data_IF_389821210282
#
_entry.id   IF_389821210282
#
_cell.length_a   1.000
_cell.length_b   1.000
_cell.length_c   1.000
_cell.angle_alpha   90.00
_cell.angle_beta   90.00
_cell.angle_gamma   90.00
#
_symmetry.space_group_name_H-M   'P 1'
#
loop_
_entity.id
_entity.type
_entity.pdbx_description
1 polymer ?
#
# COMPACT_ATOMS: atom_id res chain seq x y z
N UNK A 1 7.07 32.40 -27.75
CA UNK A 1 8.29 33.12 -26.94
C UNK A 1 8.87 32.42 -26.19
N UNK A 2 10.43 32.48 -26.24
CA UNK A 2 11.39 31.33 -25.55
C UNK A 2 11.17 31.64 -23.66
N UNK A 3 10.90 30.60 -22.97
CA UNK A 3 10.92 30.62 -21.71
C UNK A 3 12.43 30.37 -21.32
N UNK A 4 12.95 31.10 -20.77
CA UNK A 4 14.28 30.94 -19.68
C UNK A 4 14.58 31.18 -18.33
N UNK A 5 15.18 30.64 -17.69
CA UNK A 5 15.31 30.67 -16.22
C UNK A 5 14.97 29.22 -15.46
N UNK A 6 16.26 28.47 -14.91
CA UNK A 6 17.63 28.10 -14.53
C UNK A 6 17.62 28.75 -13.12
N UNK A 7 17.45 27.87 -12.59
CA UNK A 7 18.68 27.60 -11.37
C UNK A 7 18.81 26.22 -10.89
N UNK A 8 20.30 25.23 -11.81
CA UNK A 8 20.41 23.99 -11.21
C UNK A 8 21.53 24.13 -10.70
N UNK A 9 21.48 24.03 -9.21
CA UNK A 9 23.24 24.46 -8.28
C UNK A 9 23.58 22.47 -8.36
N UNK A 10 24.37 22.38 -8.98
CA UNK A 10 25.12 20.88 -9.73
C UNK A 10 26.50 21.21 -7.81
N UNK A 11 25.98 19.81 -7.33
CA UNK A 11 27.53 19.65 -6.51
C UNK A 11 28.09 18.15 -6.91
N UNK A 12 29.38 18.50 -7.78
CA UNK A 12 30.00 17.12 -8.22
C UNK A 12 30.71 17.04 -6.94
N UNK A 13 31.00 15.97 -6.44
CA UNK A 13 32.29 15.75 -5.33
C UNK A 13 32.76 14.28 -5.80
N UNK A 14 33.88 14.53 -6.29
CA UNK A 14 35.27 13.73 -6.99
C UNK A 14 35.26 12.47 -5.90
N UNK A 15 34.52 11.02 -6.35
CA UNK A 15 35.70 10.03 -5.96
C UNK A 15 36.66 9.35 -6.97
N UNK A 16 37.99 9.53 -7.25
CA UNK A 16 38.75 8.74 -7.62
C UNK A 16 38.73 7.24 -7.51
N UNK A 17 38.04 6.64 -8.82
CA UNK A 17 38.19 5.10 -8.53
C UNK A 17 39.94 4.60 -8.79
N UNK A 18 40.66 3.60 -8.17
CA UNK A 18 42.08 2.68 -7.87
C UNK A 18 41.85 1.47 -8.55
N UNK A 19 41.78 1.00 -10.10
CA UNK A 19 41.65 -0.71 -10.24
C UNK A 19 42.65 -1.19 -9.48
N UNK A 20 42.24 -2.21 -9.03
CA UNK A 20 42.82 -3.15 -8.73
C UNK A 20 42.80 -5.07 -9.09
N UNK A 21 43.61 -5.42 -10.45
CA UNK A 21 43.20 -6.70 -10.93
C UNK A 21 44.04 -7.74 -10.19
N UNK A 22 43.73 -8.64 -9.61
CA UNK A 22 44.08 -9.58 -9.50
C UNK A 22 43.52 -11.39 -9.64
N UNK A 23 44.22 -11.74 -10.59
CA UNK A 23 43.58 -12.60 -10.94
C UNK A 23 44.32 -14.06 -10.27
N UNK A 24 43.85 -15.22 -9.51
CA UNK A 24 44.28 -16.51 -9.42
C UNK A 24 43.13 -17.67 -9.05
N UNK A 25 43.43 -18.66 -10.51
CA UNK A 25 42.39 -19.30 -10.26
C UNK A 25 43.09 -20.43 -9.34
N UNK A 26 42.24 -21.17 -9.06
CA UNK A 26 42.64 -22.84 -8.10
C UNK A 26 41.46 -23.74 -7.99
N UNK A 27 41.45 -24.80 -9.34
CA UNK A 27 40.31 -25.62 -9.19
C UNK A 27 40.50 -26.71 -8.34
N UNK A 28 39.61 -27.09 -7.33
CA UNK A 28 39.43 -28.38 -6.59
C UNK A 28 37.83 -29.13 -6.33
N UNK A 29 38.06 -29.94 -7.16
CA UNK A 29 36.85 -30.41 -7.22
C UNK A 29 36.59 -31.42 -6.11
N UNK A 30 35.16 -31.03 -5.39
CA UNK A 30 35.19 -32.43 -3.93
C UNK A 30 33.49 -32.04 -4.57
N UNK A 31 32.88 -33.58 -4.91
CA UNK A 31 31.44 -33.71 -4.53
C UNK A 31 31.73 -34.47 -3.62
N UNK A 32 30.40 -33.68 -2.70
CA UNK A 32 29.54 -33.89 -1.57
C UNK A 32 28.27 -33.83 -1.83
N UNK A 33 27.50 -34.65 -1.99
CA UNK A 33 25.67 -34.75 -1.66
C UNK A 33 25.34 -33.45 -0.87
N UNK A 34 25.23 -31.73 -0.72
CA UNK A 34 24.77 -31.14 0.02
C UNK A 34 23.45 -30.90 -0.52
N UNK A 35 22.74 -30.48 0.63
CA UNK A 35 21.30 -29.83 0.51
C UNK A 35 21.65 -28.77 0.24
N UNK A 36 21.02 -28.32 -1.01
CA UNK A 36 21.79 -27.02 -1.65
C UNK A 36 20.55 -25.92 -1.19
N UNK A 37 21.71 -25.10 0.40
CA UNK A 37 20.61 -23.78 0.97
C UNK A 37 20.84 -23.18 -0.28
N UNK A 38 19.79 -22.40 -0.29
CA UNK A 38 19.60 -21.60 -2.01
C UNK A 38 19.79 -20.45 -1.61
N UNK A 39 21.15 -19.65 -1.98
CA UNK A 39 21.88 -18.19 -2.06
C UNK A 39 21.01 -17.32 -2.29
N UNK A 40 19.80 -17.79 -2.87
CA UNK A 40 18.34 -16.85 -3.72
C UNK A 40 18.14 -15.79 -1.61
N UNK A 41 17.55 -14.33 -2.09
CA UNK A 41 17.29 -13.64 -0.87
C UNK A 41 15.87 -13.63 -1.96
N UNK A 42 14.84 -13.69 -0.81
CA UNK A 42 13.62 -12.53 -1.07
C UNK A 42 13.88 -11.01 -1.20
N UNK A 43 14.75 -10.66 -0.22
CA UNK A 43 14.81 -9.28 -0.20
C UNK A 43 15.53 -8.37 -1.71
N UNK A 44 14.75 -7.01 -2.01
CA UNK A 44 15.04 -6.83 -3.63
C UNK A 44 15.42 -5.40 -2.53
N UNK A 45 16.07 -4.47 -3.76
CA UNK A 45 16.31 -2.90 -3.54
C UNK A 45 14.96 -2.45 -4.54
N UNK A 46 14.65 -2.89 -5.17
CA UNK A 46 13.51 -2.37 -6.14
C UNK A 46 12.64 -3.54 -6.13
N UNK A 47 11.05 -3.06 -6.67
CA UNK A 47 10.13 -4.20 -7.07
C UNK A 47 10.80 -4.41 -8.60
N UNK A 48 10.53 -6.12 -8.76
CA UNK A 48 11.04 -6.21 -9.98
C UNK A 48 10.58 -6.35 -11.22
N UNK A 49 11.05 -6.18 -12.52
CA UNK A 49 10.53 -6.08 -13.77
C UNK A 49 9.57 -7.24 -14.36
N UNK A 50 9.81 -8.69 -13.65
CA UNK A 50 8.81 -9.53 -14.05
C UNK A 50 8.14 -10.36 -12.85
N UNK A 51 7.25 -11.04 -12.84
CA UNK A 51 6.77 -11.79 -11.77
C UNK A 51 7.31 -12.81 -11.12
N UNK A 52 7.66 -12.63 -9.73
CA UNK A 52 8.23 -13.40 -8.95
C UNK A 52 8.26 -12.76 -7.05
N UNK A 53 8.40 -14.04 -6.58
CA UNK A 53 8.53 -13.41 -5.00
C UNK A 53 9.67 -12.67 -4.47
N UNK A 54 9.08 -11.98 -3.96
CA UNK A 54 9.98 -10.82 -3.23
C UNK A 54 9.20 -9.91 -2.34
N UNK A 55 10.50 -9.45 -1.16
CA UNK A 55 10.49 -8.55 0.00
C UNK A 55 10.93 -7.07 -0.63
N UNK A 56 10.32 -5.95 -0.51
CA UNK A 56 10.74 -4.90 -0.63
C UNK A 56 11.55 -4.33 0.78
N UNK A 57 12.09 -3.82 1.32
CA UNK A 57 12.26 -3.13 2.60
C UNK A 57 11.72 -1.76 2.84
N UNK A 58 10.93 -1.53 3.65
CA UNK A 58 10.86 -0.06 3.60
C UNK A 58 11.71 1.08 3.37
N UNK A 59 11.09 2.01 2.55
CA UNK A 59 12.00 3.39 1.89
C UNK A 59 12.98 3.11 0.79
N UNK A 60 12.78 1.36 0.70
CA UNK A 60 13.82 0.61 -1.14
C UNK A 60 12.70 0.81 -1.93
N UNK A 61 13.08 1.16 -3.38
CA UNK A 61 12.35 1.05 -4.08
C UNK A 61 12.35 2.19 -5.24
N UNK A 62 12.20 1.93 -6.25
CA UNK A 62 12.15 2.80 -7.39
C UNK A 62 11.49 4.32 -6.53
N UNK A 63 11.63 5.47 -6.63
CA UNK A 63 11.08 6.23 -6.47
C UNK A 63 10.80 7.60 -6.84
N UNK A 64 10.20 8.56 -7.27
CA UNK A 64 10.01 9.87 -8.06
C UNK A 64 9.46 10.88 -7.11
N UNK A 65 9.64 12.04 -7.27
CA UNK A 65 9.01 13.37 -6.47
C UNK A 65 8.09 13.99 -7.52
N UNK A 66 6.96 13.96 -6.65
CA UNK A 66 5.82 14.65 -7.18
C UNK A 66 5.74 16.36 -6.74
N UNK A 67 6.66 16.75 -5.92
CA UNK A 67 6.86 17.89 -5.20
C UNK A 67 8.46 17.84 -4.70
N UNK A 68 9.34 18.82 -4.12
CA UNK A 68 10.39 19.25 -3.39
C UNK A 68 10.14 17.79 -1.86
N UNK A 69 9.13 17.99 -1.47
CA UNK A 69 9.08 17.30 -0.40
C UNK A 69 7.99 16.18 -0.49
N UNK A 70 7.24 15.73 -1.38
CA UNK A 70 6.85 14.59 -1.46
C UNK A 70 7.41 13.51 -2.63
N UNK A 71 7.14 12.63 -2.05
CA UNK A 71 7.62 11.30 -2.96
C UNK A 71 7.04 9.74 -3.19
N UNK A 72 6.81 9.93 -3.95
CA UNK A 72 6.04 8.26 -4.37
C UNK A 72 6.86 7.00 -4.62
N UNK A 73 7.05 6.14 -3.91
CA UNK A 73 7.89 5.24 -3.76
C UNK A 73 7.22 3.78 -4.56
N UNK A 74 7.33 2.85 -5.42
CA UNK A 74 6.97 1.79 -6.03
C UNK A 74 6.98 0.63 -5.62
N UNK A 75 6.32 -0.07 -4.54
CA UNK A 75 6.62 -1.14 -3.77
C UNK A 75 5.91 -2.38 -4.71
N UNK A 76 5.13 -2.56 -5.18
CA UNK A 76 4.57 -2.96 -6.48
C UNK A 76 3.82 -2.63 -7.37
N UNK A 77 4.76 -3.06 -8.92
CA UNK A 77 4.29 -2.72 -10.03
C UNK A 77 3.35 -3.48 -11.10
N UNK A 78 3.00 -2.78 -12.09
CA UNK A 78 2.49 -3.90 -13.22
C UNK A 78 3.21 -4.63 -13.21
N UNK A 79 4.34 -4.36 -13.76
CA UNK A 79 5.13 -5.66 -14.03
C UNK A 79 5.75 -6.56 -13.20
N UNK A 80 5.76 -5.98 -11.59
CA UNK A 80 5.89 -7.17 -10.79
C UNK A 80 4.75 -7.89 -10.28
N UNK A 81 3.99 -7.47 -10.52
CA UNK A 81 2.15 -7.87 -10.43
C UNK A 81 1.50 -9.00 -11.37
N UNK A 82 2.15 -8.69 -12.94
CA UNK A 82 1.55 -9.03 -13.66
C UNK A 82 0.22 -8.62 -14.55
N UNK A 83 0.33 -7.15 -14.12
CA UNK A 83 -0.81 -6.54 -14.46
C UNK A 83 -1.92 -6.35 -13.54
N UNK A 84 -1.73 -7.22 -12.24
CA UNK A 84 -2.93 -7.66 -11.48
C UNK A 84 -3.17 -6.24 -10.51
N UNK A 85 -2.35 -5.93 -9.75
CA UNK A 85 -2.62 -4.15 -8.92
C UNK A 85 -1.14 -3.97 -8.70
N UNK A 86 -1.24 -2.46 -8.24
CA UNK A 86 -0.12 -1.26 -7.63
C UNK A 86 -0.20 -1.17 -6.62
N UNK A 87 0.95 -0.97 -5.59
CA UNK A 87 0.98 -0.15 -4.65
C UNK A 87 2.23 0.45 -4.19
N UNK A 88 2.13 1.82 -4.16
CA UNK A 88 2.76 2.70 -3.70
C UNK A 88 2.96 3.49 -2.72
N UNK A 89 3.83 3.97 -2.24
CA UNK A 89 3.98 4.35 -0.95
C UNK A 89 3.95 6.16 -1.04
N UNK A 90 3.28 6.52 -0.93
CA UNK A 90 3.58 8.17 -1.03
C UNK A 90 4.03 9.10 0.81
N UNK A 91 5.13 9.13 0.70
CA UNK A 91 5.49 9.76 1.53
C UNK A 91 5.22 11.56 1.33
N UNK A 92 5.71 12.61 2.67
CA UNK A 92 5.54 13.75 2.60
C UNK A 92 5.60 14.82 4.31
N UNK A 93 5.91 15.39 4.37
CA UNK A 93 5.23 16.76 5.20
C UNK A 93 4.10 16.85 5.36
N UNK A 94 3.61 18.06 5.80
CA UNK A 94 2.51 19.22 6.03
C UNK A 94 2.36 19.65 4.93
N UNK A 95 1.18 19.51 4.01
CA UNK A 95 1.04 21.05 2.83
C UNK A 95 -0.22 21.52 3.88
N UNK A 96 -0.47 22.61 2.93
CA UNK A 96 -1.51 24.04 3.22
C UNK A 96 -2.31 24.19 1.86
N UNK A 97 -2.34 22.55 1.21
CA UNK A 97 -2.52 22.28 -0.37
C UNK A 97 -3.19 21.33 -0.50
N UNK A 98 -3.62 20.92 -1.55
CA UNK A 98 -4.09 19.48 -1.84
C UNK A 98 -3.22 18.27 -2.51
N UNK A 99 -2.46 17.63 -2.11
CA UNK A 99 -1.76 16.87 -2.53
C UNK A 99 -1.84 16.20 -3.87
N UNK A 100 -3.30 16.11 -4.24
CA UNK A 100 -3.68 16.12 -5.79
C UNK A 100 -4.83 17.67 -6.23
N UNK A 101 -5.30 16.87 -7.30
CA UNK A 101 -6.03 18.08 -7.50
C UNK A 101 -7.43 17.52 -7.59
N UNK A 102 -8.72 17.88 -7.20
CA UNK A 102 -9.95 16.53 -7.63
C UNK A 102 -9.60 16.01 -8.88
N UNK A 103 -10.11 14.73 -8.66
CA UNK A 103 -9.95 14.03 -9.97
C UNK A 103 -11.04 12.82 -9.83
N UNK A 104 -11.23 12.13 -11.05
CA UNK A 104 -11.66 11.00 -11.09
C UNK A 104 -10.80 10.04 -11.88
N UNK A 105 -10.80 8.69 -11.31
CA UNK A 105 -10.32 7.56 -12.53
C UNK A 105 -11.33 7.15 -12.93
N UNK A 106 -11.82 6.41 -14.31
CA UNK A 106 -12.39 5.95 -15.18
C UNK A 106 -12.31 4.55 -15.19
N UNK A 107 -11.33 4.03 -14.85
CA UNK A 107 -10.75 2.53 -14.94
C UNK A 107 -9.72 1.88 -13.44
N UNK A 108 -9.12 2.39 -12.95
CA UNK A 108 -8.60 2.20 -11.97
C UNK A 108 -9.48 2.75 -10.25
N UNK A 109 -9.73 1.28 -9.72
CA UNK A 109 -10.08 1.60 -7.96
C UNK A 109 -8.94 1.68 -7.25
N UNK A 110 -9.15 3.01 -6.61
CA UNK A 110 -8.08 3.29 -6.04
C UNK A 110 -8.42 3.68 -4.13
N UNK A 111 -7.16 2.44 -3.18
CA UNK A 111 -7.82 2.44 -1.95
C UNK A 111 -6.34 3.09 -1.34
N UNK A 112 -7.07 3.94 -0.69
CA UNK A 112 -6.07 4.60 0.63
C UNK A 112 -6.05 4.07 1.31
N UNK A 113 -4.85 3.77 2.27
CA UNK A 113 -4.07 3.28 3.94
C UNK A 113 -3.43 4.07 4.26
N UNK A 114 -4.06 4.72 5.59
CA UNK A 114 -2.99 5.96 6.27
C UNK A 114 -1.58 5.19 6.89
N UNK A 115 -0.89 5.00 6.65
CA UNK A 115 0.32 4.24 6.98
C UNK A 115 1.22 4.55 8.06
N UNK A 116 1.07 6.02 8.35
CA UNK A 116 1.75 7.01 9.17
C UNK A 116 1.19 8.52 8.91
N UNK A 117 1.50 8.73 9.98
CA UNK A 117 0.62 10.57 10.51
C UNK A 117 -0.42 10.41 10.10
N UNK A 118 -1.13 11.70 9.63
CA UNK A 118 -2.40 11.53 9.19
C UNK A 118 -2.83 12.54 8.09
N UNK A 119 -3.67 12.16 7.17
CA UNK A 119 -4.38 12.29 5.88
C UNK A 119 -5.52 12.90 5.89
N UNK A 120 -5.97 14.34 5.61
CA UNK A 120 -7.34 14.33 4.92
C UNK A 120 -7.36 13.51 3.63
N UNK A 121 -9.05 12.82 3.51
CA UNK A 121 -9.57 12.19 2.33
C UNK A 121 -10.20 12.70 2.40
N UNK A 122 -10.89 12.99 1.11
CA UNK A 122 -12.35 13.24 0.43
C UNK A 122 -12.95 12.83 -0.45
N UNK A 123 -14.19 12.15 -1.09
CA UNK A 123 -14.52 11.62 -1.81
C UNK A 123 -16.18 12.41 -2.13
N UNK A 124 -16.60 12.42 -3.46
CA UNK A 124 -17.60 12.78 -3.88
C UNK A 124 -18.08 11.30 -4.72
N UNK A 125 -19.20 11.26 -4.42
CA UNK A 125 -20.31 10.48 -6.15
C UNK A 125 -20.15 11.90 -7.00
N UNK A 126 -19.83 11.43 -8.12
CA UNK A 126 -19.79 12.27 -9.38
C UNK A 126 -21.38 12.66 -10.08
N UNK A 127 -22.42 12.74 -9.25
CA UNK A 127 -23.41 13.19 -9.39
C UNK A 127 -24.16 14.53 -9.37
N UNK A 128 -25.06 15.02 -9.44
CA UNK A 128 -25.17 16.19 -9.23
C UNK A 128 -26.27 16.32 -7.77
N UNK A 129 -26.30 15.29 -7.13
CA UNK A 129 -27.09 15.40 -5.86
C UNK A 129 -26.10 14.07 -4.88
N UNK A 130 -25.04 13.54 -5.85
CA UNK A 130 -23.59 13.14 -5.09
C UNK A 130 -23.25 13.41 -3.47
N UNK A 131 -23.81 12.52 -2.52
CA UNK A 131 -23.31 13.16 -1.43
C UNK A 131 -21.52 13.13 -1.41
N UNK A 132 -21.47 14.15 -0.30
CA UNK A 132 -19.82 14.39 0.06
C UNK A 132 -19.13 14.13 1.33
N UNK A 133 -18.51 13.11 1.46
CA UNK A 133 -17.66 12.85 2.60
C UNK A 133 -15.81 12.94 3.18
N UNK A 134 -15.75 13.53 4.04
CA UNK A 134 -14.49 13.62 4.16
C UNK A 134 -14.26 13.19 5.61
N UNK A 135 -13.02 12.52 5.57
CA UNK A 135 -11.98 11.85 7.03
C UNK A 135 -10.88 12.35 7.15
N UNK A 136 -10.08 12.65 8.29
CA UNK A 136 -9.39 12.55 8.91
C UNK A 136 -8.72 11.59 9.36
N UNK A 137 -7.93 10.62 8.64
CA UNK A 137 -7.43 9.27 8.38
C UNK A 137 -6.12 9.19 9.29
N UNK A 138 -5.78 8.39 10.16
CA UNK A 138 -4.97 8.01 10.89
C UNK A 138 -4.40 6.72 10.92
N UNK A 139 -3.00 6.52 11.51
CA UNK A 139 -2.56 4.75 11.48
C UNK A 139 -3.57 4.07 11.51
N UNK A 140 -3.58 3.21 9.99
CA UNK A 140 -4.55 2.05 9.81
C UNK A 140 -5.93 2.42 9.58
N UNK A 141 -6.59 3.51 9.53
CA UNK A 141 -7.59 4.29 8.12
C UNK A 141 -7.59 4.03 7.02
N UNK A 142 -8.96 4.11 6.95
CA UNK A 142 -8.78 3.50 5.08
C UNK A 142 -9.55 4.23 4.69
N UNK A 143 -9.43 4.06 3.25
CA UNK A 143 -10.40 5.17 1.96
C UNK A 143 -10.75 4.31 1.00
N UNK A 144 -12.13 3.83 0.43
CA UNK A 144 -12.15 3.12 -0.67
C UNK A 144 -13.06 4.08 -1.78
N UNK A 145 -12.08 4.02 -3.20
CA UNK A 145 -12.50 4.87 -3.93
C UNK A 145 -12.69 4.31 -5.11
N UNK A 146 -13.99 3.66 -5.51
CA UNK A 146 -14.53 3.48 -6.86
C UNK A 146 -14.44 4.16 -8.23
N UNK A 147 -14.13 3.79 -9.38
CA UNK A 147 -13.83 4.69 -10.48
C UNK A 147 -15.06 5.49 -11.10
N UNK A 148 -15.13 6.41 -11.33
CA UNK A 148 -15.85 7.73 -11.03
C UNK A 148 -15.97 8.38 -10.03
N UNK A 149 -15.71 7.81 -8.87
CA UNK A 149 -15.51 8.80 -7.59
C UNK A 149 -14.61 10.04 -7.63
N UNK A 150 -15.31 11.54 -7.51
CA UNK A 150 -14.48 12.30 -7.36
C UNK A 150 -13.67 12.14 -6.32
N UNK A 151 -12.66 12.09 -5.78
CA UNK A 151 -11.59 12.46 -4.43
C UNK A 151 -10.45 13.40 -4.60
N UNK A 152 -9.62 13.43 -3.31
CA UNK A 152 -8.30 14.20 -3.54
C UNK A 152 -7.81 13.97 -1.77
N UNK A 153 -7.10 13.93 -1.31
CA UNK A 153 -6.73 14.22 -0.50
C UNK A 153 -5.38 15.16 -0.02
N UNK A 154 -4.95 15.02 1.29
CA UNK A 154 -4.10 16.24 1.92
C UNK A 154 -3.15 15.54 3.19
N UNK A 155 -2.02 15.94 2.78
CA UNK A 155 -1.01 15.22 4.24
C UNK A 155 -0.97 16.44 5.13
N UNK A 156 -1.55 16.26 6.56
CA UNK A 156 -1.67 17.37 7.66
C UNK A 156 -0.37 16.68 8.45
N UNK A 157 0.40 16.10 8.73
CA UNK A 157 1.30 15.60 9.69
C UNK A 157 2.80 16.10 9.32
N UNK A 158 3.65 16.26 9.83
CA UNK A 158 5.13 16.42 9.54
C UNK A 158 5.60 14.80 8.77
N UNK A 159 5.03 13.52 9.24
CA UNK A 159 6.07 12.39 9.25
C UNK A 159 4.60 11.79 8.28
N UNK A 160 3.48 12.08 7.24
CA UNK A 160 2.88 11.26 6.86
C UNK A 160 3.32 9.96 5.58
N UNK A 161 2.55 9.21 5.58
CA UNK A 161 2.78 8.65 4.54
C UNK A 161 1.54 7.70 4.05
N UNK A 162 1.12 7.66 3.12
CA UNK A 162 -0.42 7.52 2.31
C UNK A 162 -0.28 6.24 1.40
N UNK A 163 -0.48 5.20 1.71
CA UNK A 163 -0.50 3.85 0.63
C UNK A 163 -1.65 3.80 0.20
N UNK A 164 -1.12 3.70 -1.04
CA UNK A 164 -2.13 4.04 -2.48
C UNK A 164 -1.88 2.37 -3.32
N UNK A 165 -3.07 1.76 -3.47
CA UNK A 165 -3.17 0.57 -3.98
C UNK A 165 -4.11 1.25 -5.21
N UNK A 166 -4.37 0.54 -6.60
CA UNK A 166 -4.46 0.68 -7.69
C UNK A 166 -4.74 -1.20 -8.12
N UNK A 167 -6.34 -1.17 -8.46
CA UNK A 167 -6.29 -2.09 -9.19
C UNK A 167 -7.67 -2.02 -10.89
N UNK A 168 -7.08 -2.23 -12.10
CA UNK A 168 -5.87 -3.26 -12.18
C UNK A 168 -4.68 -2.25 -12.14
N UNK A 169 -3.43 -2.94 -12.29
CA UNK A 169 -2.28 -2.50 -12.14
C UNK A 169 -2.25 -1.38 -13.63
N UNK A 170 -1.14 -0.73 -13.38
CA UNK A 170 -0.50 0.64 -14.12
C UNK A 170 -0.73 1.77 -14.17
N UNK A 171 -1.73 2.34 -13.17
CA UNK A 171 -1.92 3.57 -12.87
C UNK A 171 -0.13 4.82 -12.08
N UNK A 172 0.34 3.38 -12.33
CA UNK A 172 2.27 4.31 -11.04
C UNK A 172 2.88 5.04 -12.57
N UNK A 173 2.14 4.27 -13.70
CA UNK A 173 3.11 5.24 -14.91
C UNK A 173 2.82 6.93 -15.50
N UNK A 174 1.42 7.30 -14.41
CA UNK A 174 1.54 8.51 -14.14
C UNK A 174 2.33 9.31 -13.35
N UNK A 175 2.63 8.33 -12.38
CA UNK A 175 4.04 9.16 -11.39
C UNK A 175 5.01 9.38 -12.21
N UNK A 176 5.52 8.29 -13.02
CA UNK A 176 6.64 8.38 -13.67
C UNK A 176 6.68 9.61 -14.85
N UNK A 177 5.21 9.59 -15.60
CA UNK A 177 5.23 10.97 -16.45
C UNK A 177 5.26 12.17 -16.06
N UNK A 178 4.83 12.28 -14.79
CA UNK A 178 4.31 13.99 -14.33
C UNK A 178 5.06 14.02 -12.88
N UNK A 179 6.16 12.97 -13.12
CA UNK A 179 6.96 13.49 -11.56
C UNK A 179 8.09 14.89 -12.29
N UNK A 180 8.69 15.28 -10.86
CA UNK A 180 9.93 15.78 -10.78
C UNK A 180 10.85 15.65 -11.13
N UNK A 181 10.67 14.54 -11.65
CA UNK A 181 12.59 13.60 -11.68
C UNK A 181 12.51 12.66 -10.64
N UNK A 182 13.29 11.60 -10.43
CA UNK A 182 13.89 10.51 -9.37
C UNK A 182 14.01 11.35 -8.02
N UNK A 183 13.34 10.44 -6.85
CA UNK A 183 13.96 10.77 -5.89
C UNK A 183 15.20 9.66 -5.24
N UNK A 184 16.21 10.22 -5.15
CA UNK A 184 17.48 9.03 -4.72
C UNK A 184 18.10 9.45 -3.46
N UNK A 185 17.87 8.79 -2.24
CA UNK A 185 18.44 8.74 -0.97
C UNK A 185 19.89 7.86 -0.55
N UNK A 186 20.73 7.83 -0.32
CA UNK A 186 21.65 7.23 -0.10
C UNK A 186 21.49 6.50 0.77
N UNK A 187 20.87 7.09 2.18
CA UNK A 187 20.39 6.49 3.08
C UNK A 187 18.99 6.18 3.51
N UNK A 188 17.96 6.30 1.96
CA UNK A 188 16.97 5.62 2.57
C UNK A 188 15.81 6.67 3.30
N UNK A 189 15.89 8.27 3.32
CA UNK A 189 15.10 9.20 3.66
C UNK A 189 14.03 9.02 2.93
N UNK A 190 12.82 9.08 3.83
CA UNK A 190 11.22 8.93 2.87
C UNK A 190 11.26 10.15 2.29
N UNK A 191 11.41 11.60 2.32
CA UNK A 191 11.06 12.33 1.33
C UNK A 191 12.53 13.58 1.73
N UNK A 192 12.50 14.98 0.78
CA UNK A 192 13.35 16.12 1.66
C UNK A 192 13.04 17.18 1.92
N UNK A 193 13.90 17.09 3.67
CA UNK A 193 13.39 17.85 4.85
C UNK A 193 13.40 19.55 4.33
N UNK A 194 12.65 19.52 3.51
CA UNK A 194 12.60 21.20 3.07
C UNK A 194 11.42 22.18 3.81
N UNK A 195 11.79 23.67 4.04
CA UNK A 195 10.64 24.24 4.89
C UNK A 195 9.71 24.78 4.12
N UNK A 196 10.20 25.03 2.67
CA UNK A 196 9.49 25.25 1.54
C UNK A 196 8.69 24.37 0.60
N UNK A 197 7.61 23.93 0.65
CA UNK A 197 6.65 23.36 -0.83
C UNK A 197 5.51 23.68 -0.88
N UNK A 198 6.39 24.71 -1.89
CA UNK A 198 5.39 25.48 -2.85
C UNK A 198 4.30 24.64 -3.03
N UNK A 199 2.68 24.97 -3.78
CA UNK A 199 1.95 23.90 -4.66
C UNK A 199 2.49 24.29 -5.99
N UNK A 200 2.40 22.44 -6.50
CA UNK A 200 3.36 22.81 -7.47
C UNK A 200 2.00 22.43 -8.59
N UNK A 201 1.21 23.20 -8.27
CA UNK A 201 0.15 22.70 -9.76
C UNK A 201 -0.58 23.94 -10.18
N UNK A 202 -0.59 24.88 -11.32
CA UNK A 202 -0.99 25.97 -11.39
C UNK A 202 -2.66 25.48 -11.68
N UNK A 203 -3.51 26.58 -12.73
CA UNK A 203 -4.89 25.74 -13.72
C UNK A 203 -4.20 24.43 -14.54
N UNK A 204 -5.33 24.05 -14.72
CA UNK A 204 -5.51 22.93 -15.43
C UNK A 204 -5.76 23.59 -17.22
N UNK A 205 -4.36 23.08 -17.77
CA UNK A 205 -4.49 23.61 -19.28
C UNK A 205 -4.51 22.37 -20.23
N UNK A 206 -5.19 22.78 -21.84
CA UNK A 206 -5.06 22.00 -22.29
C UNK A 206 -3.97 20.55 -22.65
N UNK A 207 -3.03 21.20 -22.59
CA UNK A 207 -1.74 20.48 -22.45
C UNK A 207 -1.74 19.34 -21.22
N UNK A 208 -2.01 19.73 -20.25
CA UNK A 208 -2.39 19.20 -19.11
C UNK A 208 -3.23 18.12 -19.21
N UNK A 209 -4.06 18.48 -20.04
CA UNK A 209 -5.56 17.72 -20.06
C UNK A 209 -5.08 17.05 -21.34
N UNK A 210 -4.28 16.64 -22.20
CA UNK A 210 -3.96 15.93 -23.03
C UNK A 210 -2.66 14.82 -22.37
N UNK A 211 -2.11 15.29 -21.33
CA UNK A 211 -1.47 14.49 -21.09
C UNK A 211 -2.03 13.70 -19.77
N UNK A 212 -2.54 13.90 -19.02
CA UNK A 212 -3.59 13.34 -17.88
C UNK A 212 -4.60 12.59 -18.29
N UNK A 213 -5.07 12.63 -18.93
CA UNK A 213 -6.68 11.68 -19.88
C UNK A 213 -6.38 10.38 -20.04
N UNK A 214 -5.03 10.23 -21.36
CA UNK A 214 -4.39 9.10 -21.20
C UNK A 214 -4.15 8.25 -20.05
N UNK A 215 -3.82 8.74 -19.15
CA UNK A 215 -3.76 8.10 -17.93
C UNK A 215 -4.58 7.99 -16.92
N UNK A 216 -5.55 8.06 -17.36
CA UNK A 216 -6.53 7.47 -16.37
C UNK A 216 -6.92 8.94 -15.13
N UNK A 217 -6.43 10.28 -15.50
CA UNK A 217 -6.54 11.27 -14.46
C UNK A 217 -7.65 12.69 -14.73
N UNK A 218 -8.44 11.87 -14.94
CA UNK A 218 -9.48 13.29 -15.39
C UNK A 218 -10.29 14.34 -14.14
N UNK A 219 -9.39 15.35 -14.03
CA UNK A 219 -9.07 16.45 -13.27
C UNK A 219 -10.66 17.03 -13.06
N UNK A 220 -11.00 17.91 -12.01
CA UNK A 220 -12.47 18.39 -12.05
C UNK A 220 -12.00 19.67 -11.31
N UNK A 221 -12.73 20.51 -12.15
CA UNK A 221 -12.38 22.23 -12.00
C UNK A 221 -13.40 22.23 -10.49
N UNK A 222 -12.76 23.49 -10.33
CA UNK A 222 -13.18 24.06 -8.44
C UNK A 222 -14.56 24.80 -8.94
N UNK A 223 -15.40 24.98 -10.18
CA UNK A 223 -16.51 25.29 -10.60
C UNK A 223 -17.29 24.03 -9.94
N UNK A 224 -16.73 22.89 -10.09
CA UNK A 224 -17.66 21.76 -9.96
C UNK A 224 -17.73 20.95 -8.34
N UNK A 225 -16.11 21.17 -8.27
CA UNK A 225 -16.33 21.06 -6.81
C UNK A 225 -14.69 21.50 -5.74
N UNK A 226 -14.99 21.55 -4.88
CA UNK A 226 -13.94 22.44 -3.71
C UNK A 226 -14.42 21.63 -2.70
N UNK A 227 -13.22 20.89 -1.98
CA UNK A 227 -13.33 19.88 -0.73
C UNK A 227 -13.76 20.65 0.46
N UNK A 228 -15.17 20.35 1.07
CA UNK A 228 -15.64 20.80 2.48
C UNK A 228 -14.18 20.58 3.80
N UNK A 229 -14.20 21.65 4.28
CA UNK A 229 -13.41 21.78 5.46
C UNK A 229 -13.82 21.87 6.87
N UNK A 230 -15.41 21.87 7.03
CA UNK A 230 -16.08 21.99 8.43
C UNK A 230 -15.80 20.64 8.88
N UNK A 231 -14.53 20.02 9.22
CA UNK A 231 -14.42 18.78 10.37
C UNK A 231 -14.37 18.77 11.03
N UNK A 232 -15.31 18.13 11.52
CA UNK A 232 -15.78 17.66 13.35
C UNK A 232 -15.24 16.81 13.70
N UNK A 233 -14.13 16.41 14.40
CA UNK A 233 -13.50 15.48 15.03
C UNK A 233 -13.41 14.49 14.16
N UNK A 234 -12.66 15.11 13.18
CA UNK A 234 -12.10 14.14 12.26
C UNK A 234 -13.04 13.54 11.27
N UNK A 235 -14.47 14.18 10.88
CA UNK A 235 -14.94 13.92 9.75
C UNK A 235 -16.16 15.28 9.56
N UNK A 236 -16.38 14.86 8.06
CA UNK A 236 -17.46 15.84 7.64
C UNK A 236 -18.36 15.24 6.46
N UNK A 237 -19.42 14.66 7.15
CA UNK A 237 -20.54 13.65 6.79
C UNK A 237 -21.89 14.45 6.19
N UNK A 238 -22.53 14.49 5.20
CA UNK A 238 -24.04 14.71 5.22
C UNK A 238 -25.02 14.03 6.05
N UNK A 239 -24.74 12.01 6.36
CA UNK A 239 -25.18 11.62 7.19
C UNK A 239 -24.35 10.91 7.92
N UNK A 240 -24.95 10.69 9.95
CA UNK A 240 -23.88 10.32 11.15
C UNK A 240 -22.70 9.73 11.19
N UNK A 241 -22.10 8.85 10.21
CA UNK A 241 -21.40 8.38 9.48
C UNK A 241 -20.43 8.01 10.90
N UNK A 242 -19.98 6.92 10.81
CA UNK A 242 -18.90 6.53 12.19
C UNK A 242 -18.08 6.90 11.66
N UNK A 243 -16.89 7.98 12.70
CA UNK A 243 -15.56 7.78 12.71
C UNK A 243 -14.82 7.99 13.99
N UNK A 244 -13.95 6.59 14.13
CA UNK A 244 -13.37 6.36 15.65
C UNK A 244 -14.61 6.13 16.89
N UNK A 245 -15.96 6.39 16.65
CA UNK A 245 -16.91 6.80 17.16
C UNK A 245 -18.07 5.19 17.13
N UNK A 246 -18.02 4.36 15.99
CA UNK A 246 -18.48 3.47 16.27
C UNK A 246 -18.40 2.39 14.84
N UNK A 247 -18.95 1.32 14.61
CA UNK A 247 -18.68 0.31 13.79
C UNK A 247 -19.18 0.74 12.25
N UNK A 248 -17.77 0.91 11.33
CA UNK A 248 -17.96 1.25 10.21
C UNK A 248 -18.27 -0.20 9.37
N UNK A 249 -19.66 -0.05 8.64
CA UNK A 249 -19.92 -1.17 7.89
C UNK A 249 -19.52 -0.86 6.03
N UNK A 250 -19.33 -2.06 5.57
CA UNK A 250 -19.15 -1.88 3.87
C UNK A 250 -19.81 -2.07 3.37
N UNK A 251 -20.75 -1.47 2.31
CA UNK A 251 -21.30 -0.90 1.93
C UNK A 251 -21.42 -2.14 0.56
N UNK A 252 -22.77 -2.64 0.23
CA UNK A 252 -22.97 -3.76 -1.07
C UNK A 252 -22.90 -3.12 -2.14
N UNK A 253 -22.94 -1.31 -2.17
CA UNK A 253 -22.89 -0.98 -3.54
C UNK A 253 -21.40 -0.73 -4.08
N UNK A 254 -20.83 -1.35 -4.94
CA UNK A 254 -19.49 -1.25 -5.11
C UNK A 254 -19.11 0.20 -6.09
N UNK A 255 -20.05 1.05 -6.21
CA UNK A 255 -19.71 2.09 -7.07
C UNK A 255 -20.05 3.11 -5.44
N UNK A 256 -20.33 3.31 -4.61
CA UNK A 256 -20.04 4.11 -3.53
C UNK A 256 -18.61 3.95 -3.01
N UNK A 257 -18.18 5.44 -2.83
CA UNK A 257 -16.86 5.53 -1.57
C UNK A 257 -16.85 5.19 -0.32
N UNK A 258 -16.65 4.89 0.43
CA UNK A 258 -16.18 4.56 1.62
C UNK A 258 -14.86 4.52 2.70
N UNK A 259 -15.30 4.60 3.90
CA UNK A 259 -14.14 4.68 4.74
C UNK A 259 -14.00 3.84 5.96
N UNK A 260 -13.04 3.89 6.28
CA UNK A 260 -13.12 2.55 7.58
C UNK A 260 -12.43 2.69 8.58
N UNK A 261 -12.67 3.39 10.30
CA UNK A 261 -11.45 3.56 10.82
C UNK A 261 -10.72 2.32 11.04
N UNK A 262 -9.77 2.46 11.69
CA UNK A 262 -8.42 1.21 12.01
C UNK A 262 -8.90 0.50 13.31
N UNK A 263 -9.33 -0.87 12.88
CA UNK A 263 -10.52 -1.81 13.99
C UNK A 263 -11.85 -1.55 14.33
N UNK A 264 -12.68 -0.15 13.49
CA UNK A 264 -13.82 -0.28 13.68
C UNK A 264 -14.51 -0.64 12.87
N UNK A 265 -14.11 -1.75 11.15
CA UNK A 265 -14.60 -2.68 10.52
C UNK A 265 -15.00 -4.10 11.28
N UNK A 266 -15.75 -4.68 10.32
CA UNK A 266 -16.25 -6.12 11.00
C UNK A 266 -15.09 -7.06 11.01
N UNK A 267 -14.72 -7.80 11.81
CA UNK A 267 -13.36 -8.83 12.10
C UNK A 267 -13.76 -10.08 12.84
N UNK A 268 -13.04 -11.03 11.68
CA UNK A 268 -13.16 -12.59 12.25
C UNK A 268 -12.40 -13.28 12.63
N UNK A 269 -12.15 -13.58 13.75
CA UNK A 269 -11.43 -14.69 14.38
C UNK A 269 -11.15 -16.25 13.95
N UNK A 270 -10.14 -16.91 13.66
CA UNK A 270 -9.72 -17.89 12.82
C UNK A 270 -8.80 -18.38 14.23
N UNK A 271 -8.82 -19.82 14.33
CA UNK A 271 -8.06 -20.39 15.22
C UNK A 271 -7.09 -21.65 14.76
N UNK A 272 -6.99 -21.77 13.22
CA UNK A 272 -6.94 -22.87 13.13
C UNK A 272 -5.01 -23.20 13.25
N UNK A 273 -4.02 -22.11 13.31
CA UNK A 273 -2.71 -22.37 13.75
C UNK A 273 -2.80 -20.86 14.60
N UNK A 274 -2.23 -20.49 15.20
CA UNK A 274 -2.12 -19.60 16.22
C UNK A 274 -3.37 -18.76 16.26
N UNK A 275 -3.60 -18.11 16.61
CA UNK A 275 -4.79 -16.71 16.13
C UNK A 275 -4.81 -15.48 15.56
N UNK A 276 -5.70 -15.71 14.26
CA UNK A 276 -5.52 -14.43 13.42
C UNK A 276 -7.07 -13.66 13.90
N UNK A 277 -6.78 -12.45 13.88
CA UNK A 277 -8.28 -11.78 13.80
C UNK A 277 -8.18 -10.95 12.30
N UNK A 278 -9.01 -10.87 11.48
CA UNK A 278 -8.87 -10.97 9.94
C UNK A 278 -10.27 -9.31 9.83
N UNK A 279 -9.56 -8.54 9.48
CA UNK A 279 -10.73 -7.34 9.08
C UNK A 279 -10.44 -7.47 7.87
N UNK A 280 -11.89 -7.84 6.79
CA UNK A 280 -11.59 -7.31 5.46
C UNK A 280 -11.85 -5.68 5.57
N UNK A 281 -11.92 -5.00 4.88
CA UNK A 281 -11.94 -3.53 4.31
C UNK A 281 -12.27 -3.09 3.35
N UNK A 282 -11.76 -4.28 1.87
CA UNK A 282 -12.57 -4.59 0.78
C UNK A 282 -12.57 -5.45 0.52
N UNK A 283 -14.00 -6.01 0.37
CA UNK A 283 -14.21 -7.38 -0.24
C UNK A 283 -14.72 -7.58 -1.57
N UNK A 284 -14.85 -8.98 -2.28
CA UNK A 284 -15.12 -8.84 -3.61
C UNK A 284 -16.63 -8.27 -3.77
N UNK A 285 -17.43 -7.85 -3.24
CA UNK A 285 -18.50 -7.36 -3.52
C UNK A 285 -18.53 -6.12 -3.60
N UNK A 286 -17.72 -5.55 -2.65
CA UNK A 286 -17.48 -3.77 -2.67
C UNK A 286 -16.37 -3.28 -3.89
N UNK A 287 -15.79 -4.24 -4.38
CA UNK A 287 -14.40 -3.94 -5.35
C UNK A 287 -15.05 -3.78 -6.81
N UNK A 288 -14.68 -3.31 -7.40
CA UNK A 288 -15.47 -2.74 -9.21
C UNK A 288 -15.24 -3.39 -9.64
N UNK A 289 -14.13 -4.44 -9.71
CA UNK A 289 -14.34 -5.81 -10.79
C UNK A 289 -15.07 -7.02 -10.04
N UNK A 290 -15.14 -7.27 -9.13
CA UNK A 290 -14.80 -8.38 -7.95
C UNK A 290 -14.07 -9.25 -8.00
N UNK A 291 -12.43 -8.67 -8.20
CA UNK A 291 -11.46 -9.07 -8.48
C UNK A 291 -10.04 -8.70 -7.68
N UNK A 292 -10.56 -8.24 -6.86
CA UNK A 292 -9.43 -7.55 -5.48
C UNK A 292 -10.04 -7.70 -4.58
N UNK A 293 -9.53 -8.10 -2.99
CA UNK A 293 -9.69 -7.94 -1.68
C UNK A 293 -8.73 -7.47 -1.14
N UNK A 294 -8.77 -6.72 0.00
CA UNK A 294 -7.86 -6.14 1.29
C UNK A 294 -8.59 -5.96 2.38
N UNK A 295 -7.75 -6.33 3.46
CA UNK A 295 -8.03 -5.64 4.75
C UNK A 295 -6.79 -6.24 5.28
N UNK A 296 -6.31 -6.15 6.89
CA UNK A 296 -6.02 -6.50 7.81
C UNK A 296 -6.09 -7.71 8.69
N UNK A 297 -4.58 -8.58 8.52
CA UNK A 297 -4.55 -9.58 9.46
C UNK A 297 -3.45 -9.33 11.15
N UNK A 298 -4.31 -9.80 12.11
CA UNK A 298 -3.54 -9.33 12.96
C UNK A 298 -2.85 -10.72 13.97
N UNK A 299 -1.69 -11.11 14.06
CA UNK A 299 -1.62 -12.63 14.21
C UNK A 299 -1.17 -12.86 15.40
N UNK A 300 -1.14 -13.74 16.58
CA UNK A 300 -0.48 -14.33 17.48
C UNK A 300 0.86 -14.84 17.45
N UNK A 301 1.93 -14.92 17.85
CA UNK A 301 3.33 -15.64 17.74
C UNK A 301 2.49 -16.88 17.56
N UNK A 302 3.73 -17.39 16.59
CA UNK A 302 3.41 -19.21 16.10
C UNK A 302 4.02 -19.89 17.61
N UNK A 303 3.53 -20.43 17.94
CA UNK A 303 3.76 -21.79 19.33
C UNK A 303 4.56 -22.78 19.12
N UNK A 304 5.49 -23.20 19.77
CA UNK A 304 6.48 -24.18 19.34
C UNK A 304 6.37 -25.14 18.87
N UNK A 305 5.04 -25.74 19.32
CA UNK A 305 3.76 -27.22 19.30
C UNK A 305 3.13 -26.80 18.40
N UNK A 306 2.42 -25.97 17.36
CA UNK A 306 2.51 -25.29 16.23
C UNK A 306 3.45 -25.67 14.95
N UNK A 307 2.46 -26.56 14.06
CA UNK A 307 3.21 -26.49 12.89
C UNK A 307 3.17 -25.06 12.14
N UNK A 308 3.85 -25.39 10.73
CA UNK A 308 3.83 -23.51 10.21
C UNK A 308 2.74 -23.79 9.20
N UNK A 309 2.33 -22.61 9.05
CA UNK A 309 1.32 -22.58 7.84
C UNK A 309 1.87 -22.82 6.59
N UNK A 310 1.30 -23.48 6.06
CA UNK A 310 2.11 -23.87 4.59
C UNK A 310 0.26 -23.25 3.64
N UNK A 311 0.53 -22.89 2.48
CA UNK A 311 -0.18 -21.98 2.29
C UNK A 311 -0.09 -21.56 0.40
N UNK A 312 -0.90 -21.74 -0.61
CA UNK A 312 -0.60 -22.06 -1.98
C UNK A 312 -1.80 -21.04 -2.32
N UNK A 313 -1.88 -19.91 -2.92
CA UNK A 313 -3.04 -19.04 -3.61
C UNK A 313 -3.48 -19.29 -4.80
N UNK A 314 -4.27 -19.17 -4.98
CA UNK A 314 -4.78 -18.78 -6.81
C UNK A 314 -4.60 -17.80 -7.32
N UNK A 315 -4.14 -16.78 -6.51
CA UNK A 315 -4.02 -15.65 -6.89
C UNK A 315 -2.42 -14.78 -6.45
N UNK A 316 -2.12 -13.47 -6.60
CA UNK A 316 -1.46 -12.90 -6.27
C UNK A 316 -1.68 -12.39 -4.75
N UNK A 317 -0.45 -12.56 -3.62
CA UNK A 317 -0.92 -11.77 -2.69
C UNK A 317 0.57 -10.84 -2.45
N UNK A 318 -0.12 -9.40 -1.84
CA UNK A 318 0.78 -8.33 -1.36
C UNK A 318 0.64 -8.60 -0.07
N UNK A 319 1.94 -8.13 0.96
CA UNK A 319 1.39 -7.63 2.03
C UNK A 319 2.55 -6.86 2.30
N UNK A 320 1.42 -5.84 3.61
CA UNK A 320 2.51 -4.84 3.96
C UNK A 320 2.49 -5.14 5.14
N UNK A 321 3.52 -4.59 6.15
CA UNK A 321 3.64 -4.71 7.86
C UNK A 321 3.34 -3.29 8.40
N UNK A 322 2.28 -3.42 9.13
CA UNK A 322 2.04 -2.60 10.09
C UNK A 322 2.81 -2.30 11.81
N UNK A 323 2.83 -3.33 12.11
CA UNK A 323 3.51 -3.34 13.59
C UNK A 323 3.88 -5.26 13.59
N UNK A 324 4.59 -5.00 14.67
CA UNK A 324 5.75 -6.23 15.05
C UNK A 324 6.52 -6.81 13.91
N UNK A 325 6.79 -8.70 13.62
CA UNK A 325 7.59 -8.63 12.55
C UNK A 325 6.79 -10.29 11.66
N UNK A 326 6.84 -10.55 11.10
CA UNK A 326 6.18 -11.41 10.05
C UNK A 326 7.55 -12.18 9.23
N UNK A 327 7.71 -13.38 9.90
CA UNK A 327 8.56 -13.96 8.91
C UNK A 327 7.94 -14.95 7.67
N UNK A 328 8.63 -14.77 6.25
CA UNK A 328 8.12 -15.01 5.15
C UNK A 328 9.21 -16.32 4.47
N UNK A 329 9.00 -17.95 4.21
CA UNK A 329 9.63 -18.84 3.54
C UNK A 329 9.09 -18.84 2.50
N UNK A 330 9.69 -19.09 1.22
CA UNK A 330 9.24 -19.77 0.06
C UNK A 330 10.11 -20.84 -0.86
N UNK A 331 9.85 -21.66 -1.44
CA UNK A 331 11.14 -22.65 -1.64
C UNK A 331 11.77 -22.32 -2.47
N UNK A 332 13.10 -22.57 -2.10
CA UNK A 332 14.56 -21.67 -3.39
C UNK A 332 14.69 -20.49 -2.50
N UNK A 333 14.31 -19.84 -1.54
CA UNK A 333 14.89 -18.48 -0.91
C UNK A 333 14.72 -18.91 0.20
N UNK A 334 15.96 -17.96 1.32
CA UNK A 334 16.46 -17.99 1.96
C UNK A 334 15.15 -17.43 3.37
N UNK A 335 15.04 -17.79 4.29
CA UNK A 335 13.95 -17.42 5.12
C UNK A 335 13.84 -15.61 5.11
N UNK A 336 12.94 -14.89 5.55
CA UNK A 336 13.06 -13.32 5.11
C UNK A 336 12.50 -13.11 6.38
N UNK A 337 12.72 -12.08 7.17
CA UNK A 337 11.63 -11.18 8.40
C UNK A 337 11.77 -9.95 7.82
N UNK A 338 10.42 -9.56 8.10
CA UNK A 338 9.45 -8.45 7.50
C UNK A 338 9.25 -7.62 8.43
N UNK A 339 9.60 -6.34 8.43
CA UNK A 339 8.98 -5.49 9.32
C UNK A 339 8.23 -4.58 9.09
N UNK A 340 8.08 -3.64 10.07
CA UNK A 340 6.98 -2.32 10.10
C UNK A 340 7.22 -1.69 8.69
N UNK A 341 6.39 -1.62 7.93
CA UNK A 341 6.95 -0.62 6.43
C UNK A 341 7.20 -1.82 5.37
N UNK A 342 7.99 -2.89 5.66
CA UNK A 342 8.29 -3.65 4.64
C UNK A 342 7.27 -4.42 3.77
N UNK A 343 7.37 -4.63 2.39
CA UNK A 343 6.50 -4.99 1.21
C UNK A 343 6.81 -6.08 0.97
N UNK A 344 5.70 -7.15 0.62
CA UNK A 344 6.28 -8.57 0.21
C UNK A 344 5.01 -8.69 -1.03
N UNK A 345 5.35 -9.53 -2.05
CA UNK A 345 5.23 -10.09 -2.82
C UNK A 345 5.06 -11.44 -3.12
N UNK A 346 4.09 -12.81 -3.18
CA UNK A 346 4.14 -13.48 -3.33
C UNK A 346 2.95 -13.96 -4.96
N UNK A 347 3.50 -14.84 -5.44
CA UNK A 347 2.52 -14.73 -7.15
C UNK A 347 1.47 -15.72 -7.09
N UNK A 348 0.52 -15.82 -7.34
CA UNK A 348 -0.13 -16.67 -7.78
C UNK A 348 0.48 -18.30 -7.79
N UNK A 349 0.10 -19.49 -7.29
CA UNK A 349 0.58 -20.82 -6.92
C UNK A 349 2.15 -20.86 -6.59
N UNK A 350 2.26 -19.89 -6.45
CA UNK A 350 3.81 -20.14 -5.72
C UNK A 350 2.91 -20.11 -3.91
N UNK A 351 3.74 -21.81 -3.48
CA UNK A 351 4.12 -22.43 -2.21
C UNK A 351 4.88 -21.36 -1.23
N UNK A 352 4.32 -20.88 -0.18
CA UNK A 352 4.62 -20.08 1.01
C UNK A 352 4.39 -20.62 2.55
N UNK A 353 5.26 -20.35 3.23
CA UNK A 353 4.81 -20.18 4.62
C UNK A 353 5.36 -18.66 5.38
N UNK A 354 4.25 -18.71 6.00
CA UNK A 354 4.48 -17.37 6.94
C UNK A 354 3.56 -17.41 8.80
N UNK A 355 4.43 -17.08 9.53
CA UNK A 355 4.22 -16.81 11.13
C UNK A 355 4.67 -15.53 11.71
N UNK A 356 4.31 -15.08 12.51
CA UNK A 356 4.20 -14.17 13.68
C UNK A 356 5.20 -14.28 14.32
N UNK A 357 6.52 -14.02 14.73
CA UNK A 357 7.47 -14.03 15.66
C UNK A 357 7.25 -13.41 17.02
N UNK A 358 6.33 -12.48 16.94
CA UNK A 358 6.05 -11.68 18.07
C UNK A 358 4.94 -11.41 18.92
N UNK A 359 4.36 -11.04 19.61
CA UNK A 359 3.36 -11.30 20.70
C UNK A 359 1.67 -10.87 19.00
N UNK A 360 2.69 -9.57 18.83
CA UNK A 360 1.38 -8.79 18.28
C UNK A 360 1.88 -7.91 16.75
N UNK A 361 1.40 -9.39 15.92
CA UNK A 361 1.49 -8.77 14.18
C UNK A 361 0.63 -8.37 13.35
N UNK A 362 0.52 -7.31 12.87
CA UNK A 362 -0.14 -7.02 12.02
C UNK A 362 -0.24 -6.25 10.82
N UNK A 363 -0.47 -6.68 9.42
CA UNK A 363 -0.06 -6.68 8.16
C UNK A 363 -1.54 -6.28 7.45
N UNK A 364 -1.75 -5.38 6.25
CA UNK A 364 -2.38 -5.16 5.81
C UNK A 364 -1.71 -5.99 4.29
N UNK A 365 -2.70 -7.27 4.32
CA UNK A 365 -2.90 -7.41 2.72
C UNK A 365 -3.92 -7.20 1.44
N UNK A 366 -3.42 -7.55 -0.29
CA UNK A 366 -4.17 -7.16 -1.33
C UNK A 366 -3.83 -8.63 -1.76
N UNK A 367 -5.27 -8.61 -2.22
CA UNK A 367 -5.38 -10.30 -2.79
C UNK A 367 -5.74 -9.70 -4.40
N UNK A 368 -5.12 -10.17 -5.26
CA UNK A 368 -5.78 -10.50 -6.86
C UNK A 368 -6.79 -11.30 -7.29
N UNK A 369 -8.17 -11.53 -6.67
CA UNK A 369 -8.93 -12.35 -7.05
C UNK A 369 -10.21 -12.22 -5.73
N UNK A 370 -10.97 -13.27 -5.78
CA UNK A 370 -12.13 -13.56 -4.75
C UNK A 370 -11.73 -14.45 -3.98
N UNK A 371 -9.94 -14.85 -4.22
CA UNK A 371 -10.34 -16.20 -3.58
C UNK A 371 -8.81 -16.08 -2.85
N UNK A 372 -8.48 -15.20 -2.24
CA UNK A 372 -7.57 -14.80 -1.40
C UNK A 372 -7.16 -15.35 0.00
N UNK A 373 -6.23 -14.64 0.05
CA UNK A 373 -5.28 -15.21 1.95
C UNK A 373 -6.77 -15.34 2.49
N UNK A 374 -7.49 -14.18 2.88
CA UNK A 374 -8.17 -13.58 3.81
C UNK A 374 -9.55 -15.20 3.42
N UNK A 375 -9.87 -15.16 2.07
CA UNK A 375 -11.09 -16.30 1.74
C UNK A 375 -11.11 -17.44 2.60
N UNK A 376 -9.67 -18.13 2.65
CA UNK A 376 -9.11 -19.47 3.04
C UNK A 376 -9.69 -19.31 4.63
N UNK A 377 -9.10 -18.29 5.16
CA UNK A 377 -9.15 -17.78 6.76
C UNK A 377 -10.57 -17.81 7.55
N UNK A 378 -11.33 -17.00 6.40
CA UNK A 378 -13.15 -16.40 6.95
C UNK A 378 -13.58 -17.46 6.69
N UNK A 379 -13.38 -18.56 5.75
CA UNK A 379 -14.59 -20.12 5.44
C UNK A 379 -14.21 -20.93 6.75
N UNK A 380 -13.33 -20.43 7.97
CA UNK A 380 -13.27 -21.29 9.24
C UNK A 380 -12.90 -20.30 10.49
N UNK A 381 -13.96 -19.20 10.52
CA UNK A 381 -13.66 -18.06 11.77
C UNK A 381 -14.92 -17.84 11.76
N UNK A 382 -15.12 -17.86 12.72
CA UNK A 382 -16.46 -16.78 13.80
C UNK A 382 -16.17 -15.03 13.45
N UNK A 383 -17.52 -14.58 13.84
CA UNK A 383 -17.46 -12.76 14.49
C UNK A 383 -16.89 -12.73 15.72
N UNK A 384 -16.10 -11.88 15.15
CA UNK A 384 -14.98 -11.65 16.76
C UNK A 384 -14.85 -9.64 16.67
N UNK A 385 -15.63 -9.20 17.97
CA UNK A 385 -15.89 -7.51 18.10
C UNK A 385 -14.58 -7.07 18.48
N UNK A 386 -13.40 -7.85 18.30
CA UNK A 386 -12.56 -7.02 18.61
C UNK A 386 -11.35 -7.23 18.42
N UNK A 387 -9.85 -6.28 18.09
CA UNK A 387 -8.89 -6.38 17.40
C UNK A 387 -7.65 -6.88 18.49
N UNK A 388 -8.06 -7.48 19.59
CA UNK A 388 -6.96 -8.42 20.16
C UNK A 388 -7.83 -9.92 20.27
N UNK A 389 -6.59 -10.99 19.58
CA UNK A 389 -6.88 -12.50 19.71
C UNK A 389 -7.52 -12.84 21.38
N UNK A 390 -7.84 -13.84 21.31
CA UNK A 390 -8.41 -14.95 23.16
C UNK A 390 -6.66 -14.84 23.65
N UNK A 391 -6.52 -14.75 25.05
CA UNK A 391 -5.79 -14.81 26.53
C UNK A 391 -5.27 -15.73 26.33
N UNK A 392 -6.28 -16.94 26.66
CA UNK A 392 -5.66 -18.40 26.78
C UNK A 392 -5.54 -19.31 25.33
N UNK A 393 -4.48 -20.16 25.70
CA UNK A 393 -3.75 -20.70 24.47
C UNK A 393 -5.09 -21.95 23.84
N UNK A 394 -5.65 -22.21 24.26
CA UNK A 394 -6.64 -23.49 23.67
C UNK A 394 -8.00 -22.90 23.49
N UNK A 395 -8.20 -21.70 22.86
CA UNK A 395 -9.62 -20.94 22.42
C UNK A 395 -9.48 -21.84 21.43
N UNK A 396 -10.53 -22.19 21.04
CA UNK A 396 -10.74 -22.81 19.25
C UNK A 396 -12.60 -22.01 19.31
N UNK A 397 -12.32 -21.22 17.86
CA UNK A 397 -13.68 -20.65 17.22
C UNK A 397 -14.09 -21.98 16.70
N UNK A 398 -15.47 -21.99 17.15
CA UNK A 398 -16.14 -23.33 16.61
C UNK A 398 -17.76 -22.26 16.03
N UNK A 399 -17.26 -22.42 14.35
CA UNK A 399 -18.26 -21.79 13.38
C UNK A 399 -19.84 -22.44 13.77
#
# INVERSE_FOLDING_TARGET
>A
MKFSGVALAALASLVSGTECKGSCSSTSSSRSGGSSTSNNTLTVDRAPDFVRPYVLPRFHGKAVMLTKTQTITFSITANSSGGAFTLVQHNGKVTNWLNARPHVHKTYHEHFYCSRGRVELWTKENTTSGEEEARVASFGDYGNVPPGVIHTFQLIDPDSQLTHAFHPAGFEKLFDDVSGGQFASGVHAPYVPDPVDEQPYGPMTPELHALFEPLDLFAVPEQQYIPRRDFVNGTASSEGLNWHNGTNDLPADNTKPYFVANNYGPKFLNTDKGYKVIQPISRTDNSHNHNFTMGTIIMSPKRDNETEEHVTLPHHLGIQMDDGQLVLSVDGYKKTYLLQGDVAFIPAGTPFSYHATVPFTKFLYLNAGPHGLEYELLNRSVSWGFPSYPVDAGFKAVP
#
